data_IF_362874848902
#
_entry.id   IF_362874848902
#
_cell.length_a   1.000
_cell.length_b   1.000
_cell.length_c   1.000
_cell.angle_alpha   90.00
_cell.angle_beta   90.00
_cell.angle_gamma   90.00
#
_symmetry.space_group_name_H-M   'P 1'
#
loop_
_entity.id
_entity.type
_entity.pdbx_description
1 polymer ?
#
# COMPACT_ATOMS: atom_id res chain seq x y z
N UNK A 1 -9.86 -3.45 15.65
CA UNK A 1 -10.20 -5.03 15.49
C UNK A 1 -9.80 -5.55 14.55
N UNK A 2 -9.37 -7.23 14.12
CA UNK A 2 -9.16 -8.02 13.60
C UNK A 2 -9.66 -8.61 12.80
N UNK A 3 -10.38 -8.92 11.47
CA UNK A 3 -11.14 -9.72 10.78
C UNK A 3 -10.61 -10.57 9.56
N UNK A 4 -10.09 -12.08 10.12
CA UNK A 4 -9.94 -12.89 9.52
C UNK A 4 -10.56 -13.01 7.94
N UNK A 5 -9.53 -13.41 7.19
CA UNK A 5 -10.65 -13.83 6.22
C UNK A 5 -11.21 -15.32 6.31
N UNK A 6 -12.73 -15.06 5.49
CA UNK A 6 -13.28 -16.68 5.46
C UNK A 6 -13.76 -17.13 4.58
N UNK A 7 -13.45 -18.53 4.55
CA UNK A 7 -14.08 -19.78 3.44
C UNK A 7 -12.60 -20.40 2.80
N UNK A 8 -12.83 -20.91 1.92
CA UNK A 8 -11.08 -22.02 1.81
C UNK A 8 -11.39 -21.39 0.14
N UNK A 9 -12.38 -20.87 -0.28
CA UNK A 9 -12.08 -21.32 -1.98
C UNK A 9 -12.39 -19.91 -2.58
N UNK A 10 -11.24 -19.26 -2.73
CA UNK A 10 -10.91 -17.53 -2.97
C UNK A 10 -10.47 -17.55 -4.59
N UNK A 11 -11.85 -16.42 -5.24
CA UNK A 11 -11.21 -16.44 -6.19
C UNK A 11 -10.95 -14.94 -7.07
N UNK A 12 -10.60 -14.60 -8.07
CA UNK A 12 -9.89 -15.28 -9.21
C UNK A 12 -8.80 -16.36 -8.61
N UNK A 13 -8.88 -17.49 -9.07
CA UNK A 13 -7.74 -18.50 -9.04
C UNK A 13 -5.93 -17.79 -9.20
N UNK A 14 -5.25 -17.82 -8.43
CA UNK A 14 -3.69 -16.97 -9.02
C UNK A 14 -2.89 -18.07 -10.03
N UNK A 15 -3.04 -17.58 -11.21
CA UNK A 15 -2.13 -18.16 -12.05
C UNK A 15 -0.85 -19.12 -12.03
N UNK A 16 -0.65 -20.59 -12.32
CA UNK A 16 -0.04 -21.25 -12.00
C UNK A 16 1.77 -20.78 -11.78
N UNK A 17 2.03 -19.76 -12.69
CA UNK A 17 3.51 -19.33 -13.00
C UNK A 17 3.40 -18.11 -12.32
N UNK A 18 2.66 -17.72 -10.86
CA UNK A 18 2.56 -16.68 -10.06
C UNK A 18 2.48 -17.07 -9.05
N UNK A 19 2.08 -18.70 -8.69
CA UNK A 19 1.95 -19.56 -7.30
C UNK A 19 3.00 -18.65 -6.23
N UNK A 20 2.35 -18.45 -5.31
CA UNK A 20 3.73 -18.49 -4.01
C UNK A 20 4.33 -19.88 -4.05
N UNK A 21 5.58 -19.58 -3.11
CA UNK A 21 6.51 -20.76 -2.81
C UNK A 21 5.24 -21.14 -1.75
N UNK A 22 5.38 -22.51 -0.96
CA UNK A 22 4.24 -23.20 0.24
C UNK A 22 5.03 -22.76 1.06
N UNK A 23 6.69 -23.00 0.68
CA UNK A 23 7.37 -22.62 2.15
C UNK A 23 8.07 -21.04 2.07
N UNK A 24 7.91 -19.85 3.03
CA UNK A 24 8.22 -18.83 2.88
C UNK A 24 8.37 -18.00 4.07
N UNK A 25 8.90 -17.29 4.51
CA UNK A 25 8.49 -16.53 5.72
C UNK A 25 7.26 -15.21 5.93
N UNK A 26 6.90 -15.69 6.98
CA UNK A 26 5.47 -14.92 7.42
C UNK A 26 5.78 -13.49 7.28
N UNK A 27 5.54 -12.80 6.53
CA UNK A 27 5.77 -11.19 6.55
C UNK A 27 4.47 -10.42 5.97
N UNK A 28 3.45 -9.82 6.96
CA UNK A 28 2.34 -8.94 6.22
C UNK A 28 2.70 -7.78 4.99
N UNK A 29 1.75 -7.68 4.23
CA UNK A 29 1.70 -6.55 3.61
C UNK A 29 0.41 -5.89 4.00
N UNK A 30 0.83 -4.83 4.66
CA UNK A 30 -0.40 -4.00 4.84
C UNK A 30 -0.75 -2.63 3.53
N UNK A 31 -2.14 -2.81 4.03
CA UNK A 31 -2.36 -1.65 2.41
C UNK A 31 -3.39 -0.87 3.33
N UNK A 32 -3.21 0.37 3.44
CA UNK A 32 -4.20 1.43 4.53
C UNK A 32 -5.33 1.84 3.44
N UNK A 33 -6.45 1.15 3.90
CA UNK A 33 -7.86 2.11 3.15
C UNK A 33 -8.47 2.71 4.37
N UNK A 34 -8.25 4.31 3.30
CA UNK A 34 -9.34 5.11 3.72
C UNK A 34 -10.72 5.75 3.14
N UNK A 35 -10.58 5.61 1.51
CA UNK A 35 -11.50 5.97 1.02
C UNK A 35 -11.43 5.18 -0.78
N UNK A 36 -12.45 5.19 -1.60
CA UNK A 36 -12.58 4.62 -2.40
C UNK A 36 -11.97 3.25 -2.45
N UNK A 37 -13.09 1.99 -2.48
CA UNK A 37 -13.18 0.75 -2.37
C UNK A 37 -12.66 0.58 -3.47
N UNK A 38 -13.38 0.83 -4.83
CA UNK A 38 -12.89 0.24 -6.23
C UNK A 38 -11.16 0.48 -6.37
N UNK A 39 -10.62 1.70 -5.70
CA UNK A 39 -9.45 1.46 -5.82
C UNK A 39 -8.64 0.65 -5.21
N UNK A 40 -9.06 0.21 -3.82
CA UNK A 40 -8.50 -0.83 -3.04
C UNK A 40 -8.37 -2.11 -3.83
N UNK A 41 -10.14 -2.23 -4.54
CA UNK A 41 -9.54 -3.22 -4.90
C UNK A 41 -8.91 -3.57 -6.30
N UNK A 42 -8.60 -2.83 -6.93
CA UNK A 42 -7.43 -2.60 -7.81
C UNK A 42 -6.57 -3.49 -7.42
N UNK A 43 -5.85 -2.53 -6.29
CA UNK A 43 -4.60 -2.85 -5.64
C UNK A 43 -4.54 -4.47 -5.19
N UNK A 44 -5.64 -4.50 -4.20
CA UNK A 44 -5.49 -5.64 -3.81
C UNK A 44 -5.52 -7.18 -4.90
N UNK A 45 -6.11 -6.88 -5.97
CA UNK A 45 -6.48 -7.98 -6.97
C UNK A 45 -4.65 -7.62 -7.74
N UNK A 46 -3.92 -6.50 -8.03
CA UNK A 46 -2.67 -6.45 -8.75
C UNK A 46 -1.78 -7.13 -7.55
N UNK A 47 -1.58 -7.42 -6.73
CA UNK A 47 -0.71 -8.16 -5.45
C UNK A 47 -1.26 -9.61 -5.53
N UNK A 48 -2.38 -9.76 -5.12
CA UNK A 48 -2.91 -11.40 -5.49
C UNK A 48 -2.45 -11.64 -6.76
N UNK A 49 -2.58 -11.59 -7.66
CA UNK A 49 -2.64 -11.78 -9.34
C UNK A 49 -0.87 -11.57 -9.59
N UNK A 50 -0.24 -11.08 -8.63
CA UNK A 50 1.37 -10.96 -8.95
C UNK A 50 2.03 -11.84 -7.97
N UNK A 51 1.26 -12.99 -7.43
CA UNK A 51 1.67 -13.87 -6.49
C UNK A 51 1.82 -13.96 -5.02
N UNK A 52 1.41 -12.88 -4.46
CA UNK A 52 1.44 -12.15 -3.39
C UNK A 52 0.12 -12.99 -2.03
N UNK A 53 0.23 -14.07 -1.51
CA UNK A 53 -0.27 -14.79 -0.21
C UNK A 53 -1.52 -14.30 -0.14
N UNK A 54 -2.60 -14.62 -0.12
CA UNK A 54 -4.04 -13.77 -0.20
C UNK A 54 -3.70 -13.21 1.81
N UNK A 55 -3.27 -14.55 2.20
CA UNK A 55 -3.32 -14.89 3.94
C UNK A 55 -1.91 -13.69 4.66
N UNK A 56 -1.41 -13.32 3.61
CA UNK A 56 -0.16 -12.38 3.94
C UNK A 56 -0.71 -10.75 4.08
N UNK A 57 -1.92 -11.04 2.88
CA UNK A 57 -2.52 -9.12 3.15
C UNK A 57 -3.06 -8.76 3.84
N UNK A 58 -3.30 -7.13 4.43
CA UNK A 58 -3.92 -7.03 5.66
C UNK A 58 -4.21 -5.64 5.16
N UNK A 59 -5.23 -5.80 4.92
CA UNK A 59 -6.21 -4.28 4.67
C UNK A 59 -6.45 -3.37 5.89
N UNK A 60 -5.50 -2.20 5.90
CA UNK A 60 -6.06 -1.25 7.19
C UNK A 60 -6.82 -0.89 7.09
N UNK A 61 -8.39 -0.73 8.03
CA UNK A 61 -9.55 0.11 7.42
C UNK A 61 -9.06 0.76 8.45
N UNK A 62 -8.79 2.48 7.81
CA UNK A 62 -8.72 3.63 8.75
C UNK A 62 -9.63 4.55 8.20
N UNK A 63 -10.49 4.29 7.38
CA UNK A 63 -11.79 4.96 7.12
C UNK A 63 -12.35 5.81 8.62
N UNK A 64 -12.23 5.60 9.07
CA UNK A 64 -12.67 6.38 10.96
C UNK A 64 -14.21 6.12 10.90
N UNK A 65 -15.10 4.87 10.20
CA UNK A 65 -16.40 5.29 10.34
C UNK A 65 -16.93 4.43 11.47
N UNK A 66 -16.08 4.17 12.57
CA UNK A 66 -16.67 3.15 13.33
C UNK A 66 -16.47 2.23 13.05
N UNK A 67 -17.99 1.48 13.29
CA UNK A 67 -18.04 -0.48 12.99
C UNK A 67 -19.21 -0.14 11.65
N UNK A 68 -19.36 1.07 10.85
CA UNK A 68 -20.29 1.38 10.22
C UNK A 68 -19.78 -0.26 8.75
N UNK A 69 -18.57 0.24 8.64
CA UNK A 69 -17.81 -1.08 7.36
C UNK A 69 -18.61 -2.13 7.58
N UNK A 70 -18.34 -2.73 8.95
CA UNK A 70 -18.89 -4.02 9.34
C UNK A 70 -19.79 -4.28 9.54
N UNK A 71 -20.53 -3.31 9.64
CA UNK A 71 -21.77 -3.51 9.80
C UNK A 71 -23.32 -3.36 8.48
N UNK A 72 -22.17 -3.11 7.53
CA UNK A 72 -23.18 -2.36 5.99
C UNK A 72 -23.55 -1.45 6.11
N UNK A 73 -23.87 -0.93 6.87
CA UNK A 73 -24.58 0.46 7.57
C UNK A 73 -24.09 1.81 6.34
N UNK A 74 -23.17 1.57 5.92
CA UNK A 74 -22.32 2.94 4.67
C UNK A 74 -23.10 2.44 2.90
N UNK A 75 -23.52 2.90 2.64
CA UNK A 75 -23.97 3.04 0.93
C UNK A 75 -22.34 2.67 -0.31
N UNK A 76 -23.00 2.39 -1.12
CA UNK A 76 -21.69 1.38 -2.02
C UNK A 76 -21.03 2.60 -2.59
N UNK A 77 -21.77 4.27 -2.52
CA UNK A 77 -21.30 5.69 -3.10
C UNK A 77 -20.73 6.29 -2.17
N UNK A 78 -20.90 5.73 -0.70
CA UNK A 78 -20.13 6.50 0.25
C UNK A 78 -18.64 6.53 -0.10
N UNK A 79 -17.96 7.37 0.12
CA UNK A 79 -16.08 7.12 -0.08
C UNK A 79 -15.42 6.35 1.09
N UNK A 80 -15.77 6.66 1.52
CA UNK A 80 -15.43 5.47 3.38
C UNK A 80 -15.79 4.15 3.27
N UNK A 81 -17.07 3.80 2.45
CA UNK A 81 -17.84 2.26 2.64
C UNK A 81 -16.16 1.48 2.11
N UNK A 82 -16.19 0.34 2.55
CA UNK A 82 -14.78 -0.96 2.39
C UNK A 82 -16.07 -2.18 2.26
N UNK A 83 -15.84 -2.72 1.38
CA UNK A 83 -16.55 -4.04 0.63
C UNK A 83 -16.12 -5.07 1.67
N UNK A 84 -16.48 -5.24 3.30
CA UNK A 84 -15.52 -6.44 4.01
C UNK A 84 -16.29 -7.67 3.55
N UNK A 85 -17.21 -8.21 2.78
CA UNK A 85 -17.49 -9.35 2.33
C UNK A 85 -16.35 -9.74 1.43
N UNK A 86 -16.79 -8.87 0.42
CA UNK A 86 -15.73 -9.35 -0.69
C UNK A 86 -14.60 -9.42 -0.80
N UNK A 87 -13.48 -8.72 -0.10
CA UNK A 87 -12.28 -8.77 0.62
C UNK A 87 -12.44 -9.82 1.60
N UNK A 88 -12.97 -10.04 2.32
CA UNK A 88 -12.97 -11.30 3.33
C UNK A 88 -13.36 -12.53 2.78
N UNK A 89 -14.47 -12.58 1.88
CA UNK A 89 -14.94 -13.99 1.64
C UNK A 89 -14.43 -14.33 0.23
N UNK A 90 -14.30 -13.16 -0.99
CA UNK A 90 -13.91 -14.02 -2.49
C UNK A 90 -12.46 -13.29 -2.29
N UNK A 91 -11.75 -12.50 -1.36
CA UNK A 91 -10.54 -12.40 -2.21
C UNK A 91 -9.61 -12.92 -1.05
N UNK A 92 -10.13 -13.38 -0.33
CA UNK A 92 -9.51 -14.29 0.86
C UNK A 92 -8.29 -13.57 1.94
N UNK A 93 -8.42 -12.03 1.88
CA UNK A 93 -7.55 -10.81 2.38
C UNK A 93 -8.26 -10.29 3.86
N UNK A 94 -7.41 -10.40 4.65
CA UNK A 94 -7.78 -10.04 6.24
C UNK A 94 -7.71 -8.56 6.30
N UNK A 95 -9.15 -7.94 7.56
CA UNK A 95 -8.86 -6.78 7.76
C UNK A 95 -8.87 -6.42 8.31
N UNK A 96 -7.73 -5.38 9.09
CA UNK A 96 -7.15 -4.53 10.48
C UNK A 96 -8.00 -3.03 10.40
N UNK A 97 -9.11 -3.18 11.49
CA UNK A 97 -9.52 -1.70 11.28
C UNK A 97 -9.06 -0.96 12.47
N UNK A 98 -8.67 0.53 12.42
CA UNK A 98 -8.14 1.23 13.63
C UNK A 98 -9.36 1.89 13.86
N UNK A 99 -9.31 2.20 15.35
CA UNK A 99 -10.02 2.44 16.74
C UNK A 99 -11.04 3.68 16.00
N UNK A 100 -9.84 4.81 15.38
CA UNK A 100 -10.77 6.01 15.08
C UNK A 100 -9.85 6.19 13.53
N UNK A 101 -10.41 7.22 12.81
CA UNK A 101 -9.48 7.85 11.44
C UNK A 101 -8.48 7.93 12.24
N UNK A 102 -6.30 7.90 11.27
CA UNK A 102 -5.47 8.24 12.10
C UNK A 102 -5.25 8.89 10.96
N UNK A 103 -4.15 9.77 10.72
CA UNK A 103 -3.63 10.31 10.45
C UNK A 103 -2.08 9.74 9.93
N UNK A 104 -1.21 10.17 8.79
CA UNK A 104 -0.26 9.15 7.77
C UNK A 104 0.58 8.40 8.90
N UNK A 105 1.15 9.60 10.07
CA UNK A 105 2.28 9.36 10.85
C UNK A 105 1.59 8.33 12.21
N UNK A 106 0.56 8.27 12.47
CA UNK A 106 -0.35 7.64 13.23
C UNK A 106 -0.33 6.16 12.80
N UNK A 107 -0.62 6.53 11.42
CA UNK A 107 -1.22 5.34 10.98
C UNK A 107 0.23 4.47 10.44
N UNK A 108 1.06 4.99 9.79
CA UNK A 108 2.39 4.02 9.98
C UNK A 108 2.74 3.53 11.19
N UNK A 109 2.63 4.37 12.69
CA UNK A 109 3.14 3.89 13.84
C UNK A 109 2.05 2.63 14.51
N UNK A 110 0.97 2.87 13.96
CA UNK A 110 -0.38 1.70 13.96
C UNK A 110 0.49 0.58 13.70
N UNK A 111 0.73 0.19 12.08
CA UNK A 111 1.02 -0.57 11.80
C UNK A 111 2.44 -1.24 12.09
N UNK A 112 3.47 -0.22 12.26
CA UNK A 112 4.54 -0.37 13.31
C UNK A 112 4.15 -1.38 14.51
N UNK A 113 3.48 -0.11 15.50
CA UNK A 113 3.01 -1.49 16.66
C UNK A 113 2.25 -3.09 16.48
N UNK A 114 1.41 -2.66 15.78
CA UNK A 114 1.05 -4.20 15.52
C UNK A 114 2.30 -5.02 15.15
N UNK A 115 3.17 -4.85 13.86
CA UNK A 115 4.34 -5.47 13.83
C UNK A 115 5.11 -6.13 15.06
N UNK A 116 5.45 -5.13 15.95
CA UNK A 116 6.00 -5.46 17.24
C UNK A 116 5.42 -6.37 18.00
N UNK A 117 3.52 -6.34 17.97
CA UNK A 117 3.00 -6.65 18.71
C UNK A 117 2.81 -8.24 18.38
N UNK A 118 3.25 -8.81 17.01
CA UNK A 118 2.76 -9.97 16.13
C UNK A 118 4.76 -10.66 16.40
N UNK A 119 5.69 -9.49 17.03
CA UNK A 119 7.05 -10.16 16.62
C UNK A 119 7.77 -10.62 15.14
N UNK A 120 6.89 -9.59 14.08
CA UNK A 120 7.65 -9.86 12.78
C UNK A 120 8.83 -8.40 12.62
N UNK A 121 9.62 -9.43 12.28
CA UNK A 121 10.95 -9.00 11.88
C UNK A 121 10.92 -7.65 10.77
N UNK A 122 9.89 -7.85 9.88
CA UNK A 122 9.57 -6.93 8.92
C UNK A 122 8.24 -6.83 8.76
N UNK A 123 8.26 -5.79 7.73
CA UNK A 123 6.31 -5.90 7.36
C UNK A 123 6.39 -4.94 6.16
N UNK A 124 5.67 -5.20 5.27
CA UNK A 124 5.53 -4.63 3.94
C UNK A 124 4.30 -3.42 4.64
N UNK A 125 4.16 -2.25 3.56
CA UNK A 125 3.05 -1.02 3.63
C UNK A 125 3.44 -0.94 1.67
N UNK A 126 2.06 -0.39 1.46
CA UNK A 126 1.65 -0.41 0.19
C UNK A 126 0.66 0.77 -0.31
N UNK A 127 0.70 1.89 -1.00
CA UNK A 127 -0.12 2.81 -0.97
C UNK A 127 -1.35 2.21 -1.53
N UNK A 128 -2.77 2.21 -1.61
CA UNK A 128 -4.06 1.75 -1.77
C UNK A 128 -4.50 2.43 -3.06
N UNK A 129 -3.62 3.01 -3.92
CA UNK A 129 -3.91 3.57 -5.35
C UNK A 129 -2.85 3.17 -6.56
N UNK A 130 -2.33 2.12 -6.51
CA UNK A 130 -1.06 1.30 -7.27
C UNK A 130 -1.74 0.44 -8.21
N UNK A 131 -1.26 -0.07 -9.14
CA UNK A 131 -1.68 -1.15 -10.20
C UNK A 131 -0.12 -1.73 -9.80
N UNK A 132 0.22 -3.28 -9.60
CA UNK A 132 1.07 -3.68 -9.52
C UNK A 132 1.30 -5.51 -10.85
N UNK A 133 2.44 -5.18 -11.23
CA UNK A 133 2.09 -6.67 -12.18
C UNK A 133 3.93 -6.58 -11.95
N UNK A 134 4.13 -8.18 -12.40
CA UNK A 134 5.47 -9.21 -12.49
C UNK A 134 6.10 -8.80 -13.76
N UNK A 135 7.31 -8.48 -14.34
CA UNK A 135 8.29 -8.21 -14.85
C UNK A 135 8.11 -9.67 -15.91
N UNK A 136 6.42 -9.58 -16.14
CA UNK A 136 6.17 -10.87 -16.99
C UNK A 136 7.31 -11.00 -18.42
N UNK A 137 7.71 -9.66 -19.14
CA UNK A 137 8.48 -10.08 -20.55
C UNK A 137 9.82 -10.23 -20.07
N UNK A 138 10.43 -10.79 -18.62
CA UNK A 138 11.69 -11.21 -18.83
C UNK A 138 11.96 -12.43 -18.80
N UNK A 139 12.75 -12.87 -19.78
CA UNK A 139 13.47 -14.50 -19.91
C UNK A 139 15.01 -14.66 -19.01
N UNK A 140 15.03 -15.61 -18.43
CA UNK A 140 13.60 -16.27 -17.26
C UNK A 140 12.94 -15.39 -16.50
N UNK A 141 11.42 -15.67 -16.52
CA UNK A 141 10.29 -15.57 -15.94
C UNK A 141 10.81 -15.46 -14.55
N UNK A 142 10.25 -14.96 -13.29
CA UNK A 142 10.27 -14.54 -12.15
C UNK A 142 8.98 -13.85 -11.47
N UNK A 143 8.35 -14.35 -10.59
CA UNK A 143 6.90 -13.47 -10.63
C UNK A 143 7.25 -12.23 -9.20
N UNK A 144 6.61 -11.32 -9.32
CA UNK A 144 7.02 -9.88 -8.28
C UNK A 144 6.89 -10.68 -7.00
N UNK A 145 6.22 -12.04 -6.69
CA UNK A 145 5.94 -11.86 -5.41
C UNK A 145 7.72 -13.13 -4.89
N UNK A 146 8.22 -13.65 -6.02
CA UNK A 146 9.56 -14.26 -5.77
C UNK A 146 10.35 -13.68 -5.69
N UNK A 147 10.60 -12.33 -6.05
CA UNK A 147 11.41 -11.03 -6.87
C UNK A 147 11.50 -10.66 -5.22
N UNK A 148 10.37 -10.31 -4.94
CA UNK A 148 10.29 -10.00 -2.99
C UNK A 148 10.95 -10.77 -2.42
N UNK A 149 10.71 -12.06 -2.36
CA UNK A 149 11.36 -12.92 -1.06
C UNK A 149 13.00 -12.99 -1.08
N UNK A 150 13.18 -12.98 -2.47
CA UNK A 150 14.70 -12.65 -2.63
C UNK A 150 14.99 -11.34 -2.08
N UNK A 151 14.62 -10.49 -2.20
CA UNK A 151 14.94 -8.82 -1.61
C UNK A 151 15.14 -8.92 -0.17
N UNK A 152 14.13 -9.64 0.41
CA UNK A 152 13.57 -9.80 1.82
C UNK A 152 15.06 -10.75 2.26
N UNK A 153 15.36 -11.82 1.74
CA UNK A 153 16.35 -13.10 1.86
C UNK A 153 17.78 -12.02 1.98
N UNK A 154 17.81 -11.53 1.14
CA UNK A 154 18.75 -10.32 0.58
C UNK A 154 19.31 -9.69 2.06
N UNK A 155 18.22 -8.91 2.30
CA UNK A 155 17.97 -7.98 3.19
C UNK A 155 18.48 -8.71 4.98
N UNK A 156 17.82 -9.74 5.00
CA UNK A 156 17.68 -10.53 6.37
C UNK A 156 19.47 -10.80 6.22
N UNK A 157 20.00 -11.71 5.31
CA UNK A 157 21.43 -12.00 5.35
C UNK A 157 22.40 -10.86 5.23
N UNK A 158 21.92 -9.78 4.91
CA UNK A 158 22.89 -8.24 5.07
C UNK A 158 22.87 -8.04 6.65
N UNK A 159 21.83 -7.99 7.41
CA UNK A 159 21.48 -7.59 8.36
C UNK A 159 22.31 -8.67 9.52
N UNK A 160 22.21 -9.51 9.04
CA UNK A 160 22.63 -10.83 10.24
C UNK A 160 24.17 -11.13 10.18
N UNK A 161 25.10 -10.52 8.92
CA UNK A 161 26.24 -10.50 8.86
C UNK A 161 26.68 -9.03 9.36
N UNK A 162 26.09 -8.27 9.80
CA UNK A 162 26.32 -6.54 10.03
C UNK A 162 27.11 -6.46 9.10
N UNK A 163 26.54 -6.31 7.38
CA UNK A 163 27.30 -5.81 6.29
C UNK A 163 26.30 -4.21 5.85
N UNK A 164 25.55 -4.32 6.21
CA UNK A 164 24.64 -3.42 6.09
C UNK A 164 23.41 -3.04 7.29
N UNK A 165 23.21 -1.52 7.52
CA UNK A 165 22.35 -1.61 8.68
C UNK A 165 21.17 -0.34 8.19
N UNK A 166 20.41 -1.60 7.27
CA UNK A 166 19.45 -0.80 6.57
C UNK A 166 18.20 -0.59 7.65
N UNK A 167 17.21 0.01 7.16
CA UNK A 167 15.93 0.48 7.46
C UNK A 167 14.49 0.46 6.68
N UNK A 168 14.98 0.54 5.23
CA UNK A 168 13.50 0.95 4.52
C UNK A 168 14.66 0.10 2.86
N UNK A 169 13.64 -0.71 2.40
CA UNK A 169 14.05 -0.70 0.86
C UNK A 169 12.34 -0.29 0.02
N UNK A 170 12.88 0.64 -0.82
CA UNK A 170 11.86 1.14 -1.46
C UNK A 170 11.36 0.26 -3.05
N UNK A 171 10.58 -0.10 -3.00
CA UNK A 171 10.05 -0.91 -4.38
C UNK A 171 10.23 0.08 -5.93
N UNK A 172 9.16 0.78 -5.96
CA UNK A 172 9.25 1.49 -6.72
C UNK A 172 8.51 3.15 -5.90
N UNK A 173 9.32 4.24 -5.47
CA UNK A 173 9.59 5.17 -4.65
C UNK A 173 8.74 4.65 -3.27
N UNK A 174 7.68 5.15 -2.64
CA UNK A 174 7.20 4.58 -1.02
C UNK A 174 5.85 3.76 -1.41
N UNK A 175 5.77 3.38 -3.36
CA UNK A 175 4.53 2.52 -3.47
C UNK A 175 4.74 1.28 -2.60
N UNK A 176 5.48 0.76 -3.00
CA UNK A 176 5.41 -0.91 -1.92
C UNK A 176 7.14 -0.42 -1.36
N UNK A 177 6.94 -0.75 -0.02
CA UNK A 177 8.15 -0.39 1.13
C UNK A 177 8.09 -1.55 2.19
N UNK A 178 9.33 -2.02 1.99
CA UNK A 178 10.03 -3.17 3.01
C UNK A 178 10.25 -2.25 4.24
N UNK A 179 10.31 -2.67 5.64
CA UNK A 179 10.21 -1.72 6.77
C UNK A 179 10.82 -3.04 7.77
N UNK A 180 12.10 -2.40 8.25
CA UNK A 180 12.90 -3.12 8.79
C UNK A 180 12.12 -2.23 11.06
N UNK A 181 11.66 -3.29 11.47
CA UNK A 181 11.34 -2.91 12.75
C UNK A 181 11.73 -2.51 13.72
N UNK A 182 13.58 -3.16 13.74
CA UNK A 182 14.43 -2.79 14.67
C UNK A 182 15.16 -1.63 14.53
N UNK A 183 15.00 -1.38 13.29
CA UNK A 183 15.49 0.09 12.73
C UNK A 183 14.50 1.56 13.45
N UNK A 184 13.11 1.03 12.92
CA UNK A 184 12.19 1.95 13.27
C UNK A 184 11.78 2.25 14.84
N UNK A 185 12.18 1.00 15.60
CA UNK A 185 12.11 1.33 16.92
C UNK A 185 13.21 1.77 17.20
N UNK A 186 14.61 1.87 16.91
CA UNK A 186 15.70 2.65 17.65
C UNK A 186 14.94 4.19 17.27
N UNK A 187 14.59 4.84 15.86
CA UNK A 187 14.67 5.93 16.28
C UNK A 187 13.29 6.30 16.53
N UNK A 188 12.47 5.70 17.26
CA UNK A 188 11.09 6.38 18.51
C UNK A 188 10.11 6.02 17.17
N UNK A 189 9.79 5.54 15.99
CA UNK A 189 8.83 5.68 14.80
C UNK A 189 8.61 7.25 14.25
N UNK A 190 7.64 7.18 13.93
CA UNK A 190 6.83 8.55 13.43
C UNK A 190 6.27 9.55 14.07
N UNK A 191 7.16 11.54 13.59
CA UNK A 191 6.55 12.09 14.73
C UNK A 191 5.13 12.15 14.49
N UNK A 192 3.95 12.07 15.43
CA UNK A 192 2.83 11.81 14.99
C UNK A 192 2.41 13.44 15.30
N UNK A 193 3.52 14.64 15.50
CA UNK A 193 3.01 16.09 15.64
C UNK A 193 2.87 16.82 14.13
N UNK A 194 3.89 15.33 13.16
CA UNK A 194 3.95 15.77 11.67
C UNK A 194 2.84 14.89 10.97
N UNK A 195 1.63 15.48 10.52
CA UNK A 195 0.74 14.15 10.25
C UNK A 195 0.59 13.67 8.85
N UNK A 196 1.31 14.76 8.14
CA UNK A 196 1.11 14.61 6.55
C UNK A 196 2.22 14.60 5.69
N UNK A 197 2.14 15.05 4.98
CA UNK A 197 3.66 15.90 4.29
C UNK A 197 4.68 16.22 5.19
N UNK A 198 5.92 16.37 4.73
CA UNK A 198 7.04 16.75 5.67
C UNK A 198 7.39 15.39 6.70
N UNK A 199 6.67 14.33 7.27
CA UNK A 199 6.79 13.38 8.11
C UNK A 199 7.56 12.20 7.77
N UNK A 200 7.85 11.97 6.31
CA UNK A 200 8.51 11.10 5.50
C UNK A 200 9.93 12.25 5.72
N UNK A 201 9.95 13.38 5.31
CA UNK A 201 11.29 13.70 5.53
C UNK A 201 11.86 13.84 6.86
N UNK A 202 10.95 14.15 7.96
CA UNK A 202 11.09 13.94 9.46
C UNK A 202 11.84 12.75 10.23
N UNK A 203 11.40 11.35 9.32
CA UNK A 203 11.57 10.31 9.94
C UNK A 203 12.88 9.41 9.01
N UNK A 204 12.44 9.42 7.93
CA UNK A 204 13.78 8.99 6.98
C UNK A 204 15.24 10.19 7.43
N UNK A 205 15.09 10.78 7.41
CA UNK A 205 15.89 12.31 7.84
C UNK A 205 16.47 11.90 9.30
N UNK A 206 16.12 11.01 10.31
CA UNK A 206 16.24 10.83 11.76
C UNK A 206 17.17 9.33 11.12
N UNK A 207 16.27 8.32 10.21
CA UNK A 207 17.23 6.71 9.89
C UNK A 207 18.85 7.14 9.16
N UNK A 208 18.92 8.55 8.48
CA UNK A 208 19.98 8.47 7.66
C UNK A 208 21.22 9.44 8.87
N UNK A 209 20.48 9.84 9.28
CA UNK A 209 21.36 10.61 10.80
C UNK A 209 21.84 9.58 11.64
N UNK A 210 21.15 8.76 11.71
CA UNK A 210 21.91 7.46 12.71
C UNK A 210 22.00 6.31 12.02
N UNK A 211 22.83 6.91 10.76
CA UNK A 211 23.31 5.99 9.95
C UNK A 211 22.72 4.71 9.31
N UNK A 212 21.64 4.75 9.05
CA UNK A 212 20.84 3.36 8.23
C UNK A 212 20.54 3.50 6.87
N UNK A 213 20.65 2.78 6.03
CA UNK A 213 20.13 2.57 4.69
C UNK A 213 18.94 2.87 4.62
N UNK A 214 18.78 3.77 3.59
CA UNK A 214 17.40 3.72 2.75
C UNK A 214 17.41 3.09 0.87
N UNK A 215 17.01 1.95 0.72
CA UNK A 215 17.68 1.49 -0.03
C UNK A 215 16.24 1.49 -1.52
N UNK A 216 16.95 1.50 -2.38
CA UNK A 216 15.92 1.47 -3.77
C UNK A 216 16.32 -0.04 -4.72
N UNK A 217 14.58 -0.84 -4.78
CA UNK A 217 15.17 -1.96 -4.89
C UNK A 217 13.72 -2.09 -6.31
N UNK A 218 13.94 -3.22 -7.15
CA UNK A 218 12.62 -3.71 -7.90
C UNK A 218 12.30 -5.37 -8.03
N UNK A 219 11.24 -5.15 -8.00
CA UNK A 219 10.46 -6.67 -7.68
C UNK A 219 9.79 -7.03 -8.80
N UNK A 220 9.34 -5.50 -9.79
CA UNK A 220 8.21 -5.66 -10.97
C UNK A 220 7.68 -3.97 -11.17
N UNK A 221 6.56 -4.33 -12.06
CA UNK A 221 6.24 -2.87 -12.45
C UNK A 221 4.82 -2.23 -11.72
N UNK A 222 5.22 -1.17 -10.94
CA UNK A 222 4.30 -0.70 -9.75
C UNK A 222 3.96 1.17 -10.29
N UNK A 223 2.80 1.16 -10.77
CA UNK A 223 2.33 2.41 -11.38
C UNK A 223 1.41 2.82 -9.80
N UNK A 224 2.00 4.42 -9.98
CA UNK A 224 0.72 5.17 -9.03
C UNK A 224 -0.60 5.46 -10.13
N UNK A 225 -1.96 5.38 -9.67
CA UNK A 225 -2.80 5.67 -10.25
C UNK A 225 -3.51 6.39 -9.94
N UNK A 226 -4.44 6.89 -10.59
CA UNK A 226 -5.52 7.90 -10.43
C UNK A 226 -6.98 7.23 -11.13
N UNK A 227 -6.81 6.06 -11.34
CA UNK A 227 -8.19 5.77 -11.69
C UNK A 227 -8.13 3.83 -11.85
N UNK A 228 -9.29 3.73 -12.03
CA UNK A 228 -9.12 1.96 -12.08
C UNK A 228 -9.23 1.45 -13.17
N UNK A 229 -8.47 0.18 -13.96
CA UNK A 229 -9.06 -0.43 -15.28
C UNK A 229 -10.42 -1.08 -15.06
N UNK A 230 -11.09 -1.62 -16.06
CA UNK A 230 -12.59 -1.50 -16.30
C UNK A 230 -12.40 -3.52 -15.81
N UNK A 231 -13.03 -3.72 -15.30
CA UNK A 231 -12.98 -5.11 -14.85
C UNK A 231 -11.86 -6.01 -14.22
N UNK A 232 -11.38 -4.91 -12.76
CA UNK A 232 -9.70 -5.62 -12.48
C UNK A 232 -9.91 -7.31 -12.66
N UNK A 233 -10.98 -8.18 -12.18
CA UNK A 233 -10.97 -9.72 -12.09
C UNK A 233 -10.18 -10.70 -13.19
N UNK A 234 -10.95 -9.04 -14.57
CA UNK A 234 -10.80 -9.64 -15.50
C UNK A 234 -9.41 -9.46 -16.62
N UNK A 235 -9.30 -8.60 -15.94
CA UNK A 235 -8.12 -7.44 -16.93
C UNK A 235 -6.38 -8.45 -15.99
N UNK A 236 -6.48 -8.37 -14.39
CA UNK A 236 -5.53 -8.80 -13.70
C UNK A 236 -5.06 -10.71 -13.52
N UNK A 237 -5.92 -11.15 -14.02
CA UNK A 237 -6.55 -12.56 -13.62
C UNK A 237 -6.84 -13.13 -15.28
N UNK A 238 -6.08 -14.40 -15.79
CA UNK A 238 -6.46 -15.33 -16.69
C UNK A 238 -7.35 -15.75 -16.75
N UNK A 239 -8.22 -15.99 -17.96
CA UNK A 239 -9.59 -17.09 -18.24
C UNK A 239 -10.06 -17.88 -17.29
N UNK A 240 -8.82 -18.93 -17.45
CA UNK A 240 -8.80 -19.76 -16.41
C UNK A 240 -9.40 -19.66 -14.95
N UNK A 241 -8.65 -18.74 -14.77
CA UNK A 241 -8.66 -18.06 -12.98
C UNK A 241 -10.26 -17.65 -12.34
N UNK A 242 -10.84 -17.86 -13.40
CA UNK A 242 -12.84 -17.56 -13.00
C UNK A 242 -13.52 -18.54 -12.78
N UNK A 243 -13.86 -18.84 -12.02
CA UNK A 243 -14.95 -19.81 -11.60
C UNK A 243 -15.73 -19.86 -12.88
N UNK A 244 -15.74 -21.57 -13.52
CA UNK A 244 -16.79 -21.99 -14.56
C UNK A 244 -17.93 -21.41 -14.18
N UNK A 245 -18.67 -20.77 -15.27
CA UNK A 245 -20.31 -20.70 -15.04
C UNK A 245 -20.55 -21.97 -15.80
N UNK A 246 -21.55 -22.18 -15.55
CA UNK A 246 -22.56 -23.34 -15.45
C UNK A 246 -23.22 -23.23 -17.02
N UNK A 247 -23.74 -21.55 -17.31
CA UNK A 247 -24.03 -21.22 -19.03
C UNK A 247 -23.38 -21.02 -19.85
N UNK A 248 -22.27 -21.21 -19.60
CA UNK A 248 -21.32 -21.00 -21.18
C UNK A 248 -20.96 -22.70 -21.46
N UNK A 249 -22.22 -23.31 -22.16
CA UNK A 249 -22.25 -23.83 -22.85
C UNK A 249 -22.19 -23.81 -24.64
N UNK A 250 -20.15 -23.60 -24.39
CA UNK A 250 -20.05 -24.14 -26.30
C UNK A 250 -18.45 -23.14 -26.54
N UNK A 251 -17.88 -24.32 -26.32
CA UNK A 251 -16.07 -23.89 -27.24
C UNK A 251 -15.57 -22.57 -27.26
N UNK A 252 -15.53 -21.53 -26.39
CA UNK A 252 -14.30 -20.57 -26.64
C UNK A 252 -12.94 -21.37 -27.41
N UNK A 253 -13.11 -20.77 -28.45
CA UNK A 253 -11.63 -21.34 -29.49
C UNK A 253 -10.55 -21.36 -28.57
N UNK A 254 -9.87 -22.96 -27.77
CA UNK A 254 -9.05 -23.11 -27.24
C UNK A 254 -7.65 -22.95 -27.28
N UNK A 255 -7.11 -21.87 -28.11
CA UNK A 255 -5.83 -21.35 -29.02
C UNK A 255 -5.70 -19.93 -28.26
N UNK A 256 -6.81 -18.83 -27.93
CA UNK A 256 -6.79 -17.82 -27.45
C UNK A 256 -6.80 -18.22 -25.54
N UNK A 257 -7.18 -19.26 -25.09
CA UNK A 257 -7.05 -19.70 -23.71
C UNK A 257 -5.92 -19.76 -23.58
N UNK A 258 -5.19 -20.59 -23.96
CA UNK A 258 -3.17 -21.06 -23.93
C UNK A 258 -2.82 -19.88 -23.67
N UNK A 259 -2.75 -19.16 -25.00
CA UNK A 259 -1.60 -17.91 -24.89
C UNK A 259 -1.81 -16.86 -23.44
N UNK A 260 -3.46 -16.62 -23.44
CA UNK A 260 -3.08 -15.93 -22.10
C UNK A 260 -3.19 -16.23 -20.88
N UNK A 261 -2.66 -17.63 -20.46
CA UNK A 261 -2.36 -18.13 -19.60
C UNK A 261 -0.92 -18.28 -19.43
N UNK A 262 -0.03 -17.91 -20.29
CA UNK A 262 1.35 -17.62 -20.05
C UNK A 262 1.67 -16.08 -19.40
N UNK A 263 3.36 -15.78 -19.53
CA UNK A 263 3.83 -14.52 -19.14
C UNK A 263 4.13 -14.02 -20.04
N UNK A 264 3.97 -12.41 -20.21
CA UNK A 264 4.09 -11.85 -21.38
C UNK A 264 3.31 -11.86 -22.37
N UNK A 265 1.52 -12.51 -22.20
CA UNK A 265 0.24 -12.84 -22.67
C UNK A 265 -0.04 -11.01 -23.53
N UNK A 266 -0.77 -11.62 -24.29
CA UNK A 266 -1.39 -9.81 -24.67
C UNK A 266 -2.13 -9.17 -23.93
N UNK A 267 -2.99 -10.21 -22.80
CA UNK A 267 -3.79 -9.57 -21.99
C UNK A 267 -2.58 -8.90 -20.81
N UNK A 268 -1.61 -9.56 -20.25
CA UNK A 268 -0.24 -8.67 -19.84
C UNK A 268 0.05 -7.34 -20.73
N UNK A 269 0.28 -7.74 -21.61
CA UNK A 269 0.69 -6.10 -22.57
C UNK A 269 -0.29 -5.05 -22.55
N UNK A 270 -1.50 -5.40 -22.79
CA UNK A 270 -2.47 -4.46 -23.06
C UNK A 270 -2.69 -3.83 -21.04
N UNK A 271 -2.86 -4.43 -20.60
CA UNK A 271 -3.08 -3.89 -19.05
C UNK A 271 -1.95 -3.54 -18.40
N UNK A 272 -0.56 -3.71 -18.97
CA UNK A 272 0.65 -2.72 -19.01
C UNK A 272 0.32 -1.41 -19.58
N UNK A 273 0.09 -1.04 -20.40
CA UNK A 273 -0.16 -0.58 -20.97
C UNK A 273 -0.84 0.34 -20.73
N UNK A 274 -2.58 0.07 -20.26
CA UNK A 274 -3.69 0.53 -19.62
C UNK A 274 -2.85 1.16 -18.15
N UNK A 275 -2.63 0.74 -17.75
CA UNK A 275 -2.03 1.16 -16.04
C UNK A 275 -0.74 1.95 -16.33
N UNK A 276 0.10 2.14 -17.29
CA UNK A 276 0.97 3.06 -17.61
C UNK A 276 0.22 4.57 -18.11
N UNK A 277 -0.80 4.31 -18.96
CA UNK A 277 -1.65 5.51 -19.80
C UNK A 277 -2.04 5.89 -18.26
N UNK A 278 -2.94 5.39 -17.08
CA UNK A 278 -3.39 6.20 -16.26
C UNK A 278 -2.40 6.74 -15.13
N UNK A 279 -1.30 6.33 -15.16
CA UNK A 279 -0.01 6.96 -14.18
C UNK A 279 0.20 8.10 -15.18
N UNK A 280 0.55 8.29 -16.55
CA UNK A 280 0.57 9.31 -16.89
C UNK A 280 0.07 10.67 -16.93
N UNK A 281 -1.48 10.23 -17.35
CA UNK A 281 -2.32 10.83 -17.43
C UNK A 281 -2.81 11.33 -15.30
N UNK A 282 -2.24 10.79 -14.23
CA UNK A 282 -1.89 11.14 -13.29
C UNK A 282 -0.99 12.45 -12.84
N UNK A 283 -0.01 12.04 -13.75
CA UNK A 283 1.21 12.71 -13.68
C UNK A 283 1.00 13.94 -14.78
N UNK A 284 0.41 14.09 -15.55
CA UNK A 284 -0.09 15.41 -16.57
C UNK A 284 -1.27 16.26 -16.08
N UNK A 285 -2.14 15.87 -14.94
CA UNK A 285 -2.91 16.31 -14.46
C UNK A 285 -2.83 18.18 -13.32
N UNK A 286 -3.52 18.61 -14.18
CA UNK A 286 -3.37 19.90 -13.69
C UNK A 286 -4.22 20.43 -12.16
N UNK A 287 -5.50 19.63 -12.41
CA UNK A 287 -5.68 19.73 -10.58
C UNK A 287 -5.47 18.81 -10.00
N UNK A 288 -4.14 18.45 -10.25
CA UNK A 288 -3.27 17.55 -8.88
C UNK A 288 -3.52 16.18 -9.31
N UNK A 289 -2.26 15.13 -8.69
CA UNK A 289 -2.35 13.72 -8.43
C UNK A 289 -3.22 13.32 -7.71
N UNK A 290 -3.84 13.47 -6.76
CA UNK A 290 -4.54 13.26 -5.61
C UNK A 290 -6.23 12.92 -6.11
N UNK A 291 -6.75 13.22 -7.34
CA UNK A 291 -8.10 13.28 -8.01
C UNK A 291 -8.77 12.37 -7.81
N UNK A 292 -8.35 11.35 -7.82
CA UNK A 292 -9.16 9.57 -7.44
C UNK A 292 -9.75 10.20 -5.92
N UNK A 293 -9.18 10.55 -5.15
CA UNK A 293 -9.62 10.37 -3.33
C UNK A 293 -11.18 11.01 -3.42
N UNK A 294 -11.39 12.04 -4.12
CA UNK A 294 -12.88 12.79 -4.54
C UNK A 294 -13.74 12.48 -5.58
N UNK A 295 -13.52 11.11 -6.37
CA UNK A 295 -14.18 10.69 -7.07
C UNK A 295 -15.80 9.86 -6.75
N UNK A 296 -16.23 9.70 -5.54
CA UNK A 296 -16.84 8.85 -4.52
C UNK A 296 -17.63 10.10 -3.63
N UNK A 297 -18.81 10.56 -4.18
CA UNK A 297 -19.49 11.50 -3.45
C UNK A 297 -21.03 11.64 -2.65
N UNK A 298 -21.10 10.08 -2.50
CA UNK A 298 -22.38 9.44 -1.90
C UNK A 298 -22.07 9.94 -0.08
N UNK A 299 -22.76 8.90 0.76
CA UNK A 299 -22.86 9.36 1.75
C UNK A 299 -23.62 9.94 2.78
N UNK A 300 -24.18 10.76 1.93
CA UNK A 300 -25.52 12.91 2.88
C UNK A 300 -26.48 11.83 3.58
N UNK A 301 -26.17 11.96 5.04
CA UNK A 301 -26.90 12.02 6.04
C UNK A 301 -27.01 10.19 6.38
N UNK A 302 -25.64 9.58 6.38
CA UNK A 302 -25.25 8.59 6.53
C UNK A 302 -24.83 8.81 7.94
N UNK A 303 -24.80 7.67 8.64
CA UNK A 303 -24.08 8.00 10.38
C UNK A 303 -22.58 7.26 9.94
N UNK A 304 -21.84 7.78 10.85
CA UNK A 304 -20.45 7.87 10.62
C UNK A 304 -19.72 7.78 9.56
N UNK A 305 -19.54 8.62 9.32
CA UNK A 305 -19.13 8.98 7.80
C UNK A 305 -18.82 10.83 7.86
N UNK A 306 -18.09 10.96 6.90
CA UNK A 306 -17.71 12.37 6.88
C UNK A 306 -18.02 13.10 5.26
N UNK A 307 -18.54 14.48 5.53
CA UNK A 307 -18.56 15.25 4.45
C UNK A 307 -17.01 15.18 3.48
N UNK A 308 -17.31 14.72 2.12
CA UNK A 308 -15.86 14.77 1.56
C UNK A 308 -15.44 15.67 1.05
N UNK A 309 -15.83 17.13 1.17
CA UNK A 309 -15.25 17.93 0.80
C UNK A 309 -14.91 18.77 2.09
N UNK A 310 -15.43 18.68 3.15
CA UNK A 310 -15.15 18.94 4.74
C UNK A 310 -13.68 17.86 4.86
N UNK A 311 -13.69 16.33 4.73
CA UNK A 311 -12.67 15.86 4.79
C UNK A 311 -11.34 16.32 4.23
N UNK A 312 -11.61 16.47 2.79
CA UNK A 312 -10.21 16.90 2.21
C UNK A 312 -9.51 18.28 2.86
N UNK A 313 -10.94 19.40 2.61
CA UNK A 313 -10.44 20.98 3.17
C UNK A 313 -9.34 20.27 5.09
N UNK A 314 -9.87 20.06 5.20
CA UNK A 314 -9.63 19.77 7.24
C UNK A 314 -8.13 18.89 6.84
N UNK A 315 -7.70 18.26 5.98
CA UNK A 315 -6.50 16.75 5.59
C UNK A 315 -5.85 17.98 5.33
N UNK A 316 -6.06 19.00 4.33
CA UNK A 316 -4.99 20.12 3.77
C UNK A 316 -4.29 21.19 4.64
N UNK A 317 -5.57 21.32 5.45
CA UNK A 317 -5.16 22.49 7.24
C UNK A 317 -4.53 21.84 7.82
N UNK A 318 -4.18 20.16 8.06
CA UNK A 318 -3.44 19.60 8.89
C UNK A 318 -2.39 19.31 7.90
N UNK A 319 -2.13 18.97 7.33
CA UNK A 319 -1.09 18.79 6.14
C UNK A 319 0.24 20.11 5.90
N UNK A 320 -0.55 21.53 6.13
CA UNK A 320 0.24 22.42 6.49
C UNK A 320 0.66 23.17 7.87
N UNK A 321 0.00 22.35 8.52
CA UNK A 321 0.05 22.80 10.03
C UNK A 321 1.50 22.22 10.16
N UNK A 322 1.54 20.67 9.50
CA UNK A 322 2.52 19.58 9.93
C UNK A 322 3.95 20.07 9.42
N UNK A 323 3.75 20.58 7.98
CA UNK A 323 4.92 21.33 7.56
C UNK A 323 5.30 22.55 8.66
N UNK A 324 4.69 23.73 8.65
CA UNK A 324 5.35 24.61 9.51
C UNK A 324 5.70 24.03 11.33
N UNK A 325 5.17 22.67 11.64
CA UNK A 325 5.94 22.70 12.83
C UNK A 325 7.10 21.82 12.29
N UNK A 326 7.09 21.05 11.42
CA UNK A 326 8.17 20.38 10.80
C UNK A 326 9.40 21.57 10.34
N UNK A 327 9.11 22.61 9.97
CA UNK A 327 10.06 23.95 9.69
C UNK A 327 10.87 23.90 10.96
N UNK A 328 9.75 24.58 12.12
CA UNK A 328 10.38 25.08 13.86
C UNK A 328 10.65 23.58 14.59
N UNK A 329 10.97 22.05 13.74
CA UNK A 329 11.26 21.52 14.43
C UNK A 329 12.72 21.25 14.35
N UNK A 330 12.73 21.50 12.79
CA UNK A 330 13.99 21.35 12.33
C UNK A 330 14.97 22.26 11.77
N UNK A 331 14.43 24.05 12.17
CA UNK A 331 15.00 25.18 11.77
C UNK A 331 15.12 25.48 10.62
N UNK A 332 14.08 24.90 9.47
CA UNK A 332 13.71 25.27 8.28
C UNK A 332 14.43 24.20 7.15
N UNK A 333 14.70 24.38 5.62
CA UNK A 333 15.38 24.28 4.49
C UNK A 333 14.77 22.62 3.81
N UNK A 334 13.67 22.42 4.08
CA UNK A 334 12.71 21.77 3.53
C UNK A 334 13.64 20.14 3.55
N UNK A 335 12.91 19.13 3.11
CA UNK A 335 13.67 17.54 3.11
C UNK A 335 15.24 16.97 3.34
N UNK A 336 15.56 18.33 3.23
CA UNK A 336 17.24 17.75 2.41
C UNK A 336 18.11 18.32 4.00
N UNK A 337 17.25 17.66 4.99
CA UNK A 337 17.91 18.03 6.31
C UNK A 337 19.30 16.93 6.72
N UNK A 338 19.72 16.10 5.97
CA UNK A 338 20.71 15.94 5.69
C UNK A 338 21.80 16.25 5.01
N UNK A 339 21.41 17.45 4.12
CA UNK A 339 22.45 18.47 3.07
C UNK A 339 22.72 19.85 4.29
N UNK A 340 21.87 19.73 5.39
CA UNK A 340 21.70 21.08 6.10
C UNK A 340 23.12 20.54 6.93
N UNK A 341 23.70 19.42 7.64
CA UNK A 341 24.47 18.82 8.43
C UNK A 341 23.84 18.61 9.51
N UNK A 342 22.28 18.76 9.76
CA UNK A 342 22.05 18.69 11.12
C UNK A 342 21.97 17.35 11.99
N UNK A 343 21.81 17.11 13.04
CA UNK A 343 21.80 15.48 13.69
C UNK A 343 20.79 15.75 14.80
N UNK A 344 20.71 14.58 15.36
CA UNK A 344 19.33 14.36 16.11
C UNK A 344 19.21 15.24 17.46
N UNK A 345 20.70 15.70 17.24
CA UNK A 345 20.98 17.10 18.85
C UNK A 345 20.26 18.31 18.44
N UNK A 346 20.06 18.30 17.08
CA UNK A 346 19.56 20.09 15.99
C UNK A 346 18.00 19.47 16.78
N UNK A 347 17.26 18.59 16.70
CA UNK A 347 15.77 18.83 17.05
C UNK A 347 15.19 19.35 18.08
N UNK A 348 14.36 20.73 17.58
CA UNK A 348 13.98 21.66 18.73
C UNK A 348 14.90 22.36 18.53
N UNK A 349 16.20 22.46 18.50
CA UNK A 349 17.13 23.15 18.99
C UNK A 349 16.88 25.22 18.52
N UNK A 350 16.17 25.57 17.81
CA UNK A 350 15.59 26.95 17.40
C UNK A 350 14.44 27.04 18.62
N UNK A 351 13.69 26.05 18.80
CA UNK A 351 12.40 26.66 20.08
C UNK A 351 13.41 27.30 20.97
N UNK A 352 13.39 28.38 21.16
CA UNK A 352 13.52 28.96 22.06
C UNK A 352 13.00 28.50 23.99
N UNK A 353 13.46 28.59 24.48
CA UNK A 353 13.50 28.48 25.97
C UNK A 353 12.94 29.15 26.35
N UNK A 354 11.94 30.23 25.41
CA UNK A 354 10.79 30.86 26.08
C UNK A 354 9.71 30.18 27.15
N UNK A 355 10.38 30.33 28.33
CA UNK A 355 9.55 30.68 29.36
C UNK A 355 8.27 29.58 29.77
N UNK A 356 9.13 28.83 30.56
CA UNK A 356 8.04 28.23 31.97
C UNK A 356 8.62 28.97 32.75
#
# INVERSE_FOLDING_TARGET
MYFPAQGNNYFPLVAPYNEPPRHRPKTPLFIPFTRNNAMMRQTVLGYIASGWPREDIVIVDNSGTADANNLKLLSTSNPFSLDYDLFRYRYGVSILQTSVLLNFAQLQNFMLRVAMARHWPYYFWSHMDVGILSHEEETPYSSFYERVLNILNEAESSRLSGKSKWAVKFFNFDYLTLVNVDAWRHIGGWDVFIPYYTTDCDAYGRLRMLGYDIDRVGAGHIWDVANVVEDPEIKFFPPSSHPRSDKDGESANNATVEDDNAPNSERFKALRQELQKIQDDKMANSDGRNTWQNMQKGGKGEPWTYDPAGFQAAWWETADSGKKLFEHKWGGGGCDIFELKKTIDDIWKDADEEGH
#
